data_IF_291919388054
#
_entry.id   IF_291919388054
#
_cell.length_a   1.000
_cell.length_b   1.000
_cell.length_c   1.000
_cell.angle_alpha   90.00
_cell.angle_beta   90.00
_cell.angle_gamma   90.00
#
_symmetry.space_group_name_H-M   'P 1'
#
loop_
_entity.id
_entity.type
_entity.pdbx_description
1 polymer ?
#
# COMPACT_ATOMS: atom_id res chain seq x y z
N UNK A 1 27.31 -31.93 -10.22
CA UNK A 1 27.56 -30.30 -10.24
C UNK A 1 26.73 -29.71 -11.77
N UNK A 2 26.28 -28.79 -11.01
CA UNK A 2 25.65 -27.97 -12.36
C UNK A 2 26.84 -26.66 -12.35
N UNK A 3 27.53 -26.80 -13.43
CA UNK A 3 28.52 -25.61 -13.78
C UNK A 3 27.65 -24.57 -14.08
N UNK A 4 27.73 -23.44 -13.30
CA UNK A 4 27.02 -22.33 -13.63
C UNK A 4 28.70 -21.78 -14.59
N UNK A 5 28.01 -21.50 -16.04
CA UNK A 5 28.82 -20.60 -16.91
C UNK A 5 28.83 -19.32 -16.07
N UNK A 6 29.64 -18.27 -15.43
CA UNK A 6 29.64 -17.48 -15.41
C UNK A 6 29.38 -16.40 -16.39
N UNK A 7 28.44 -15.64 -16.82
CA UNK A 7 27.97 -15.23 -18.02
C UNK A 7 28.76 -13.73 -17.80
N UNK A 8 29.97 -13.62 -18.54
CA UNK A 8 30.66 -12.74 -19.59
C UNK A 8 29.93 -12.12 -20.40
N UNK A 9 28.79 -10.62 -19.78
CA UNK A 9 28.41 -10.18 -20.05
C UNK A 9 28.39 -8.36 -19.72
N UNK A 10 28.78 -8.33 -20.37
CA UNK A 10 29.10 -6.58 -20.49
C UNK A 10 27.76 -5.80 -21.25
N UNK A 11 27.21 -4.67 -20.72
CA UNK A 11 25.74 -4.50 -21.64
C UNK A 11 25.76 -3.20 -20.82
N UNK A 12 26.28 -1.71 -21.99
CA UNK A 12 26.22 -0.42 -21.68
C UNK A 12 24.56 0.36 -22.63
N UNK A 13 24.99 1.29 -21.37
CA UNK A 13 23.15 2.12 -21.53
C UNK A 13 23.64 3.67 -21.42
N UNK A 14 22.90 4.87 -22.60
CA UNK A 14 22.99 5.75 -23.41
C UNK A 14 22.09 6.37 -23.02
N UNK A 15 21.98 7.00 -21.85
CA UNK A 15 20.40 7.87 -22.29
C UNK A 15 20.61 9.51 -22.08
N UNK A 16 19.69 10.06 -22.49
CA UNK A 16 19.79 11.49 -22.98
C UNK A 16 19.09 12.31 -21.67
N UNK A 17 19.66 13.37 -21.07
CA UNK A 17 18.78 13.60 -19.68
C UNK A 17 18.17 14.67 -20.45
N UNK A 18 16.84 15.03 -19.55
CA UNK A 18 16.20 16.41 -20.30
C UNK A 18 15.93 17.45 -19.35
N UNK A 19 16.39 18.36 -19.41
CA UNK A 19 15.88 19.94 -18.26
C UNK A 19 14.44 19.83 -18.18
N UNK A 20 13.93 19.82 -16.68
CA UNK A 20 12.93 19.85 -15.98
C UNK A 20 12.75 20.85 -15.04
N UNK A 21 11.40 21.82 -15.17
CA UNK A 21 11.80 22.40 -13.80
C UNK A 21 11.27 22.15 -12.63
N UNK A 22 12.06 22.29 -11.75
CA UNK A 22 11.72 21.21 -10.49
C UNK A 22 11.10 22.65 -9.20
N UNK A 23 9.82 22.17 -9.42
CA UNK A 23 9.19 23.03 -8.06
C UNK A 23 8.97 22.11 -6.81
N UNK A 24 10.05 22.65 -5.77
CA UNK A 24 9.61 21.84 -4.87
C UNK A 24 8.62 22.60 -3.70
N UNK A 25 7.36 21.44 -3.52
CA UNK A 25 6.83 21.66 -2.40
C UNK A 25 7.22 21.25 -1.20
N UNK A 26 7.03 22.11 0.26
CA UNK A 26 7.27 21.57 1.69
C UNK A 26 5.89 20.95 1.79
N UNK A 27 6.05 19.52 2.29
CA UNK A 27 5.34 19.00 3.16
C UNK A 27 5.58 19.32 4.74
N UNK A 28 4.08 19.59 5.08
CA UNK A 28 3.73 19.99 6.75
C UNK A 28 4.25 18.86 7.30
N UNK A 29 4.22 19.17 8.78
CA UNK A 29 4.36 18.54 9.85
C UNK A 29 2.23 17.88 9.66
N UNK A 30 2.21 16.65 9.93
CA UNK A 30 0.88 16.49 9.94
C UNK A 30 1.17 15.26 11.47
N UNK A 31 -0.71 15.34 12.16
CA UNK A 31 -1.30 14.87 13.34
C UNK A 31 -1.82 13.82 12.50
N UNK A 32 -1.90 12.40 12.55
CA UNK A 32 -2.58 11.60 11.80
C UNK A 32 -3.70 10.84 12.82
N UNK A 33 -4.84 10.95 13.11
CA UNK A 33 -6.00 9.95 13.72
C UNK A 33 -5.89 9.32 13.82
N UNK A 34 -5.47 8.29 12.64
CA UNK A 34 -5.35 6.71 12.98
C UNK A 34 -4.30 6.42 11.22
N UNK A 35 -3.82 5.26 12.03
CA UNK A 35 -2.69 4.63 11.39
C UNK A 35 -3.02 3.11 10.82
N UNK A 36 -2.89 2.61 9.78
CA UNK A 36 -2.69 0.96 9.63
C UNK A 36 -1.88 0.64 8.72
N UNK A 37 -1.00 -0.55 9.23
CA UNK A 37 0.03 -1.11 8.38
C UNK A 37 -0.58 -2.49 8.18
N UNK A 38 -0.47 -2.90 7.00
CA UNK A 38 -0.62 -4.34 6.63
C UNK A 38 -0.16 -4.81 5.53
N UNK A 39 -0.21 -5.94 5.21
CA UNK A 39 0.70 -6.40 4.14
C UNK A 39 0.32 -5.73 2.74
N UNK A 40 1.31 -5.48 1.74
CA UNK A 40 1.74 -4.45 0.75
C UNK A 40 0.88 -5.61 -0.40
N UNK A 41 0.65 -6.81 -0.23
CA UNK A 41 0.26 -7.39 -1.48
C UNK A 41 -1.46 -7.74 -0.97
N UNK A 42 -1.63 -6.99 0.19
CA UNK A 42 -3.25 -7.60 0.55
C UNK A 42 -3.84 -6.18 -0.05
N UNK A 43 -3.00 -4.95 0.66
CA UNK A 43 -3.57 -3.43 -0.36
C UNK A 43 -3.29 -3.36 -1.69
N UNK A 44 -2.55 -3.91 -2.21
CA UNK A 44 -2.87 -4.68 -4.22
C UNK A 44 -4.11 -5.31 -4.30
N UNK A 45 -4.37 -6.28 -3.74
CA UNK A 45 -5.71 -7.32 -4.06
C UNK A 45 -6.81 -6.30 -3.59
N UNK A 46 -6.59 -5.85 -2.28
CA UNK A 46 -7.92 -4.77 -2.25
C UNK A 46 -8.63 -3.55 -3.35
N UNK A 47 -7.34 -2.80 -3.55
CA UNK A 47 -7.91 -1.99 -4.89
C UNK A 47 -8.34 -2.36 -6.17
N UNK A 48 -7.40 -3.56 -6.57
CA UNK A 48 -8.09 -4.11 -7.31
C UNK A 48 -9.43 -4.23 -7.73
N UNK A 49 -9.54 -5.65 -6.64
CA UNK A 49 -11.34 -6.17 -6.53
C UNK A 49 -11.77 -5.09 -6.33
N UNK A 50 -11.85 -3.77 -5.71
CA UNK A 50 -12.56 -2.73 -5.40
C UNK A 50 -12.70 -1.88 -7.01
N UNK A 51 -11.89 -1.86 -7.63
CA UNK A 51 -11.48 -0.83 -9.12
C UNK A 51 -12.90 -2.01 -10.07
N UNK A 52 -12.90 -3.01 -9.92
CA UNK A 52 -13.72 -3.91 -10.87
C UNK A 52 -15.01 -3.38 -10.48
N UNK A 53 -15.34 -2.48 -9.71
CA UNK A 53 -17.03 -2.74 -9.00
C UNK A 53 -17.01 -0.92 -9.18
N UNK A 54 -16.44 -0.01 -9.15
CA UNK A 54 -16.33 1.07 -8.78
C UNK A 54 -15.48 2.23 -9.08
N UNK A 55 -15.09 3.30 -9.10
CA UNK A 55 -14.16 4.66 -9.15
C UNK A 55 -14.07 5.16 -8.02
N UNK A 56 -14.60 5.17 -7.17
CA UNK A 56 -14.52 5.57 -5.21
C UNK A 56 -14.23 4.37 -4.67
N UNK A 57 -13.32 4.14 -3.25
CA UNK A 57 -13.47 3.44 -2.57
C UNK A 57 -13.59 4.50 -1.00
N UNK A 58 -14.26 4.25 -0.16
CA UNK A 58 -14.52 5.05 1.37
C UNK A 58 -13.57 3.96 2.25
N UNK A 59 -12.86 4.62 2.54
CA UNK A 59 -11.87 4.29 3.73
C UNK A 59 -12.16 4.34 5.11
N UNK A 60 -12.70 3.50 5.83
CA UNK A 60 -13.03 3.92 7.23
C UNK A 60 -12.66 2.98 8.18
N UNK A 61 -12.06 3.86 9.13
CA UNK A 61 -10.72 3.42 10.33
C UNK A 61 -11.76 3.42 11.79
N UNK A 62 -12.46 2.30 12.54
CA UNK A 62 -13.22 2.09 13.18
C UNK A 62 -12.32 1.39 14.72
N UNK A 63 -13.32 1.47 15.47
CA UNK A 63 -12.38 -0.07 17.16
C UNK A 63 -12.94 -1.51 16.37
N UNK A 64 -13.71 -1.69 15.39
CA UNK A 64 -13.75 -2.75 14.73
C UNK A 64 -12.49 -3.13 13.62
N UNK A 65 -11.60 -2.72 13.27
CA UNK A 65 -10.90 -2.29 11.99
C UNK A 65 -10.91 -1.55 11.11
N UNK A 66 -10.32 -1.37 9.96
CA UNK A 66 -10.13 -0.66 8.95
C UNK A 66 -11.03 -1.34 7.61
N UNK A 67 -12.32 -0.57 7.30
CA UNK A 67 -12.96 -1.00 6.33
C UNK A 67 -12.78 -0.48 4.62
N UNK A 68 -12.70 -1.08 3.87
CA UNK A 68 -12.92 -0.54 1.84
C UNK A 68 -14.14 -0.78 1.89
N UNK A 69 -14.83 0.64 0.97
CA UNK A 69 -15.90 0.13 0.63
C UNK A 69 -16.47 0.93 -0.67
N UNK A 70 -16.83 0.20 -2.08
CA UNK A 70 -17.21 0.65 -3.07
C UNK A 70 -18.69 0.12 -3.64
N UNK A 71 -19.74 1.54 -4.03
CA UNK A 71 -20.90 0.44 -4.16
C UNK A 71 -21.30 -0.34 -2.87
N UNK A 72 -21.68 -1.38 -3.48
CA UNK A 72 -22.24 -2.68 -2.85
C UNK A 72 -21.30 -3.56 -2.25
N UNK A 73 -19.86 -3.10 -2.58
CA UNK A 73 -18.91 -4.00 -1.92
C UNK A 73 -18.02 -3.58 -0.42
N UNK A 74 -18.01 -4.46 0.38
CA UNK A 74 -17.00 -4.62 1.42
C UNK A 74 -15.63 -5.61 1.74
N UNK A 75 -15.09 -4.86 2.18
CA UNK A 75 -13.40 -5.78 2.41
C UNK A 75 -13.67 -5.13 4.27
N UNK A 76 -13.29 -5.71 5.25
CA UNK A 76 -12.82 -5.49 6.54
C UNK A 76 -11.69 -5.91 6.83
N UNK A 77 -10.70 -5.42 7.35
CA UNK A 77 -9.35 -5.78 8.03
C UNK A 77 -9.70 -5.69 9.35
N UNK A 78 -9.41 -6.59 9.98
CA UNK A 78 -9.39 -6.31 11.55
C UNK A 78 -7.79 -6.43 11.97
N UNK A 79 -7.57 -6.13 13.56
CA UNK A 79 -6.26 -6.13 13.80
C UNK A 79 -6.27 -7.57 14.25
N UNK A 80 -4.91 -8.36 13.76
CA UNK A 80 -4.72 -9.70 14.20
C UNK A 80 -3.05 -9.72 14.89
N UNK A 81 -2.99 -10.57 15.91
CA UNK A 81 -2.16 -10.81 16.62
C UNK A 81 -1.77 -11.99 17.43
N UNK A 82 -1.52 -13.09 15.65
CA UNK A 82 -1.36 -14.62 16.22
C UNK A 82 -0.33 -14.92 16.56
N UNK A 83 0.14 -16.10 17.02
CA UNK A 83 1.47 -16.90 17.00
C UNK A 83 2.15 -16.93 15.73
N UNK A 84 1.57 -16.62 14.72
CA UNK A 84 2.37 -16.68 13.38
C UNK A 84 3.02 -15.53 13.65
N UNK A 85 2.45 -14.20 13.57
CA UNK A 85 2.85 -12.99 13.43
C UNK A 85 3.79 -12.71 14.43
N UNK A 86 4.24 -13.44 15.05
CA UNK A 86 5.62 -13.02 16.03
C UNK A 86 6.57 -13.69 15.18
N UNK A 87 6.09 -14.89 13.96
CA UNK A 87 7.57 -15.18 12.75
C UNK A 87 7.62 -14.08 12.06
N UNK A 88 6.43 -13.85 11.67
CA UNK A 88 6.07 -12.96 10.56
C UNK A 88 5.47 -11.81 10.80
N UNK A 89 6.05 -10.85 11.46
CA UNK A 89 5.37 -9.30 11.28
C UNK A 89 5.00 -8.64 10.23
N UNK A 90 5.44 -8.86 9.02
CA UNK A 90 5.23 -8.33 7.65
C UNK A 90 3.57 -9.38 7.37
N UNK A 91 3.23 -10.20 8.35
CA UNK A 91 1.84 -10.84 7.48
C UNK A 91 0.61 -10.34 8.52
N UNK A 92 1.25 -8.92 9.56
CA UNK A 92 0.47 -8.45 10.53
C UNK A 92 -0.03 -7.44 10.28
N UNK A 93 -1.74 -7.07 10.57
CA UNK A 93 -2.56 -5.77 10.18
C UNK A 93 -2.10 -5.63 11.99
N UNK A 94 -1.98 -4.31 11.62
CA UNK A 94 -1.68 -3.06 13.04
C UNK A 94 -2.34 -2.42 12.77
N UNK A 95 -3.28 -1.75 13.73
CA UNK A 95 -3.84 -0.63 13.76
C UNK A 95 -4.34 0.31 14.69
N UNK A 96 -3.15 1.56 14.41
CA UNK A 96 -3.28 2.53 15.87
C UNK A 96 -4.53 3.81 15.70
N UNK A 97 -5.37 3.90 16.18
CA UNK A 97 -6.80 4.32 16.44
C UNK A 97 -6.90 5.34 17.46
N UNK A 98 -6.62 7.15 17.48
CA UNK A 98 -6.58 8.14 17.91
C UNK A 98 -8.26 8.37 17.86
N UNK A 99 -8.86 8.64 16.54
CA UNK A 99 -10.16 9.01 16.42
C UNK A 99 -11.05 8.17 15.13
N UNK A 100 -11.66 7.99 15.06
CA UNK A 100 -12.49 7.21 13.88
C UNK A 100 -12.52 8.30 12.78
N UNK A 101 -11.89 7.58 11.41
CA UNK A 101 -11.90 8.06 10.31
C UNK A 101 -12.40 7.99 9.25
N UNK A 102 -13.31 8.48 8.29
CA UNK A 102 -13.74 7.79 6.96
C UNK A 102 -13.73 8.99 5.80
N UNK A 103 -12.74 8.42 4.69
CA UNK A 103 -12.30 9.37 3.52
C UNK A 103 -12.84 8.71 2.74
N UNK A 104 -12.95 9.43 1.46
CA UNK A 104 -13.33 8.46 0.29
C UNK A 104 -11.99 9.20 -1.03
N UNK A 105 -11.45 8.30 -1.94
CA UNK A 105 -10.39 8.28 -2.25
C UNK A 105 -11.09 8.33 -3.92
N UNK A 106 -9.85 7.94 -4.76
CA UNK A 106 -10.33 7.80 -6.43
C UNK A 106 -9.88 6.71 -6.38
N UNK A 107 -10.21 5.23 -7.18
CA UNK A 107 -9.39 4.19 -6.84
C UNK A 107 -8.73 4.36 -7.82
N UNK A 108 -8.24 4.81 -9.27
CA UNK A 108 -7.16 5.01 -9.99
C UNK A 108 -6.33 5.62 -9.54
N UNK A 109 -5.82 6.73 -8.24
CA UNK A 109 -5.07 6.99 -7.73
C UNK A 109 -4.35 5.67 -6.61
N UNK A 110 -5.21 5.14 -6.26
CA UNK A 110 -4.47 3.53 -5.16
C UNK A 110 -4.19 2.75 -6.02
N UNK A 111 -4.58 2.50 -7.02
CA UNK A 111 -4.18 1.57 -8.29
C UNK A 111 -2.50 1.57 -8.21
N UNK A 112 -2.06 2.97 -8.73
CA UNK A 112 -1.26 3.49 -9.10
C UNK A 112 -0.21 3.85 -7.88
N UNK A 113 -0.14 3.52 -6.67
CA UNK A 113 0.38 3.13 -5.55
C UNK A 113 0.40 1.96 -5.54
N UNK A 114 0.09 0.74 -5.65
CA UNK A 114 0.18 -0.47 -5.54
C UNK A 114 0.85 -1.25 -6.29
N UNK A 115 1.73 -0.46 -7.35
CA UNK A 115 2.61 -0.57 -8.14
C UNK A 115 4.15 -0.29 -7.56
N UNK A 116 3.65 0.13 -6.23
CA UNK A 116 5.38 -0.13 -5.26
C UNK A 116 5.00 -1.14 -4.49
N UNK A 117 3.86 -1.96 -4.52
CA UNK A 117 3.89 -3.28 -3.81
C UNK A 117 5.36 -3.81 -3.55
N UNK A 118 6.44 -3.86 -4.92
CA UNK A 118 7.76 -4.85 -4.92
C UNK A 118 8.59 -4.41 -3.81
N UNK A 119 8.11 -3.02 -3.54
CA UNK A 119 9.21 -2.23 -2.81
C UNK A 119 9.48 -2.52 -1.39
N UNK A 120 8.45 -3.40 -0.88
CA UNK A 120 8.29 -3.39 0.70
C UNK A 120 6.63 -4.44 0.76
N UNK A 121 7.61 -5.74 1.63
CA UNK A 121 6.48 -6.36 2.11
C UNK A 121 5.23 -5.84 3.56
N UNK A 122 5.27 -4.38 3.56
CA UNK A 122 4.10 -3.86 4.28
C UNK A 122 3.83 -2.67 3.82
N UNK A 123 2.97 -2.18 3.85
CA UNK A 123 2.09 -0.86 3.71
C UNK A 123 1.87 0.04 4.68
N UNK A 124 1.98 1.20 5.07
CA UNK A 124 1.32 2.24 6.09
C UNK A 124 0.84 2.90 5.61
N UNK A 125 -0.50 3.13 5.67
CA UNK A 125 -1.76 4.30 5.29
C UNK A 125 -2.16 5.14 6.65
N UNK A 126 -1.56 6.53 6.50
CA UNK A 126 -2.08 7.40 7.75
C UNK A 126 -2.42 8.56 7.37
#
# INVERSE_FOLDING_TARGET
>A
MLSSSARDKIADFEMRLMDIDSEHLGLPEAEYHSIVRMPSNEFSRIYKDLSSIGDTVVISMTKEGVKFSTGTANIVLRQNTTVDNDQHPEDAIVIEMNEPVSLSFALRYMNSFTKATPLSDTVTIS
#
